data_IF_338711395040
#
_entry.id   IF_338711395040
#
_cell.length_a   1.000
_cell.length_b   1.000
_cell.length_c   1.000
_cell.angle_alpha   90.00
_cell.angle_beta   90.00
_cell.angle_gamma   90.00
#
_symmetry.space_group_name_H-M   'P 1'
#
loop_
_entity.id
_entity.type
_entity.pdbx_description
1 polymer ?
#
# COMPACT_ATOMS: atom_id res chain seq x y z
N UNK A 1 1.75 -25.52 -17.41
CA UNK A 1 1.38 -24.87 -15.37
C UNK A 1 2.37 -24.54 -14.97
N UNK A 2 2.75 -23.38 -14.55
CA UNK A 2 3.53 -22.94 -13.75
C UNK A 2 3.77 -23.89 -12.28
N UNK A 3 4.92 -24.44 -11.96
CA UNK A 3 4.76 -24.72 -10.51
C UNK A 3 4.82 -24.23 -9.37
N UNK A 4 3.78 -24.56 -8.45
CA UNK A 4 3.81 -24.49 -7.16
C UNK A 4 4.85 -23.11 -6.49
N UNK A 5 6.42 -23.54 -6.90
CA UNK A 5 7.54 -23.31 -6.45
C UNK A 5 8.04 -22.08 -6.86
N UNK A 6 7.63 -22.04 -8.15
CA UNK A 6 7.53 -20.74 -9.46
C UNK A 6 6.79 -19.77 -8.86
N UNK A 7 5.90 -20.12 -8.89
CA UNK A 7 4.66 -18.99 -8.18
C UNK A 7 4.82 -18.16 -6.40
N UNK A 8 5.46 -19.08 -6.23
CA UNK A 8 5.83 -18.88 -4.18
C UNK A 8 7.08 -18.03 -4.57
N UNK A 9 7.93 -18.31 -5.36
CA UNK A 9 9.10 -17.55 -5.45
C UNK A 9 8.87 -16.24 -6.13
N UNK A 10 7.82 -15.95 -7.18
CA UNK A 10 7.21 -14.91 -7.49
C UNK A 10 6.62 -14.36 -6.69
N UNK A 11 5.62 -14.87 -5.45
CA UNK A 11 5.14 -14.18 -4.93
C UNK A 11 6.28 -12.88 -3.73
N UNK A 12 7.15 -13.91 -3.46
CA UNK A 12 7.96 -13.70 -2.15
C UNK A 12 9.02 -12.17 -3.05
N UNK A 13 8.92 -12.39 -4.45
CA UNK A 13 10.30 -11.25 -4.81
C UNK A 13 9.24 -10.24 -5.38
N UNK A 14 7.83 -10.32 -5.90
CA UNK A 14 6.78 -9.07 -5.53
C UNK A 14 6.50 -8.62 -4.37
N UNK A 15 6.24 -9.19 -3.49
CA UNK A 15 6.22 -8.57 -1.64
C UNK A 15 7.19 -7.99 -1.76
N UNK A 16 8.39 -8.45 -1.89
CA UNK A 16 9.80 -7.61 -1.27
C UNK A 16 9.95 -6.51 -2.19
N UNK A 17 9.90 -6.32 -3.07
CA UNK A 17 10.06 -5.54 -4.53
C UNK A 17 8.73 -4.24 -3.86
N UNK A 18 7.56 -4.72 -3.34
CA UNK A 18 6.48 -3.46 -3.11
C UNK A 18 5.99 -3.24 -1.64
N UNK A 19 7.32 -4.07 -0.71
CA UNK A 19 7.33 -3.32 0.18
C UNK A 19 8.70 -2.39 -0.17
N UNK A 20 9.52 -2.45 -0.57
CA UNK A 20 10.70 -1.45 -1.48
C UNK A 20 9.96 0.03 -1.58
N UNK A 21 9.05 0.28 -2.41
CA UNK A 21 8.46 0.36 -3.18
C UNK A 21 7.61 1.14 -2.20
N UNK A 22 6.83 0.90 -1.35
CA UNK A 22 6.24 1.76 -0.66
C UNK A 22 6.86 2.69 0.29
N UNK A 23 8.08 1.69 1.04
CA UNK A 23 8.91 2.80 1.86
C UNK A 23 9.60 3.98 0.76
N UNK A 24 10.20 3.91 -0.60
CA UNK A 24 10.34 4.77 -1.11
C UNK A 24 9.46 5.78 -1.63
N UNK A 25 8.08 5.42 -2.29
CA UNK A 25 7.15 6.42 -1.94
C UNK A 25 7.13 7.47 -0.69
N UNK A 26 6.81 6.91 0.53
CA UNK A 26 6.87 7.54 1.71
C UNK A 26 8.20 8.29 2.09
N UNK A 27 8.85 7.86 1.57
CA UNK A 27 10.50 8.58 1.55
C UNK A 27 10.65 10.16 0.22
N UNK A 28 9.89 9.51 -0.49
CA UNK A 28 9.45 10.72 -1.49
C UNK A 28 8.63 11.98 -1.25
N UNK A 29 7.71 11.04 -0.67
CA UNK A 29 6.16 12.22 -0.37
C UNK A 29 6.54 13.15 0.78
N UNK A 30 7.31 12.44 1.94
CA UNK A 30 7.71 13.53 2.81
C UNK A 30 8.79 14.64 2.56
N UNK A 31 9.71 13.96 1.66
CA UNK A 31 10.98 15.02 0.84
C UNK A 31 10.86 16.15 0.17
N UNK A 32 9.58 15.77 -0.56
CA UNK A 32 8.77 16.79 -1.46
C UNK A 32 8.66 18.08 -0.90
N UNK A 33 9.46 19.00 -1.54
CA UNK A 33 8.85 20.69 -1.16
C UNK A 33 7.62 20.74 -1.87
N UNK A 34 6.70 20.98 -1.29
CA UNK A 34 5.37 21.03 -1.22
C UNK A 34 4.39 21.68 -2.28
N UNK A 35 5.07 21.36 -3.43
CA UNK A 35 4.71 21.75 -4.62
C UNK A 35 3.40 21.03 -5.34
N UNK A 36 2.93 19.67 -4.47
CA UNK A 36 1.44 18.58 -5.12
C UNK A 36 1.58 18.03 -3.45
N UNK A 37 0.88 17.99 -2.68
CA UNK A 37 -0.12 17.29 -1.70
C UNK A 37 -0.95 16.10 -2.69
N UNK A 38 0.16 15.87 -3.02
CA UNK A 38 -0.34 14.35 -4.18
C UNK A 38 -1.20 13.78 -2.97
N UNK A 39 -2.35 13.49 -3.34
CA UNK A 39 -3.67 13.17 -2.57
C UNK A 39 -3.67 12.07 -2.10
N UNK A 40 -3.60 11.18 -0.64
CA UNK A 40 -3.33 9.86 0.02
C UNK A 40 -4.15 9.00 -1.25
N UNK A 41 -3.54 8.36 -1.77
CA UNK A 41 -3.84 6.94 -2.35
C UNK A 41 -4.69 5.85 -1.29
N UNK A 42 -4.73 6.10 0.00
CA UNK A 42 -5.78 5.56 0.88
C UNK A 42 -6.48 6.49 1.51
N UNK A 43 -7.55 7.01 0.41
CA UNK A 43 -8.63 8.02 1.34
C UNK A 43 -8.83 7.55 2.37
N UNK A 44 -9.32 8.45 3.55
CA UNK A 44 -9.75 8.10 4.86
C UNK A 44 -11.28 7.32 5.02
N UNK A 45 -11.58 7.39 3.90
CA UNK A 45 -13.09 6.65 3.39
C UNK A 45 -13.14 5.38 3.66
N UNK A 46 -12.05 4.63 3.59
CA UNK A 46 -11.90 3.10 4.21
C UNK A 46 -12.15 3.19 6.12
N UNK A 47 -11.21 4.21 6.51
CA UNK A 47 -11.70 4.26 8.22
C UNK A 47 -13.23 4.41 8.54
N UNK A 48 -14.21 5.22 7.63
CA UNK A 48 -15.44 5.51 8.06
C UNK A 48 -16.26 3.58 7.66
N UNK A 49 -15.99 2.82 6.98
CA UNK A 49 -16.60 1.68 6.81
C UNK A 49 -16.38 0.66 7.81
N UNK A 50 -15.18 1.18 8.50
CA UNK A 50 -14.78 -0.05 9.86
C UNK A 50 -15.46 -0.16 11.16
N UNK A 51 -16.68 0.90 11.12
CA UNK A 51 -17.32 1.46 12.42
C UNK A 51 -18.39 0.47 12.94
N UNK A 52 -18.72 -0.73 13.96
CA UNK A 52 -20.19 -1.48 13.61
C UNK A 52 -21.12 -0.34 14.39
N UNK A 53 -22.23 -0.23 13.55
CA UNK A 53 -23.25 0.51 13.94
C UNK A 53 -23.13 -0.01 15.17
N UNK A 54 -23.29 0.86 16.42
CA UNK A 54 -23.77 1.10 17.64
C UNK A 54 -25.41 0.99 17.79
N UNK A 55 -25.72 -0.55 17.97
CA UNK A 55 -26.92 -1.02 18.33
C UNK A 55 -27.52 -0.03 19.31
N UNK A 56 -28.71 0.64 18.94
CA UNK A 56 -29.38 1.40 19.80
C UNK A 56 -30.67 0.45 20.57
#
# INVERSE_FOLDING_TARGET
MISDNSLYTLAVFLGSAAMLLIVLYHFLEINAKDDMKAAPVVSNERKADALPAKAR
#
